data_IF_360677572288
#
_entry.id   IF_360677572288
#
_cell.length_a   1.000
_cell.length_b   1.000
_cell.length_c   1.000
_cell.angle_alpha   90.00
_cell.angle_beta   90.00
_cell.angle_gamma   90.00
#
_symmetry.space_group_name_H-M   'P 1'
#
loop_
_entity.id
_entity.type
_entity.pdbx_description
1 polymer ?
#
# COMPACT_ATOMS: atom_id res chain seq x y z
N UNK A 1 -22.24 -7.65 7.32
CA UNK A 1 -21.59 -7.63 8.68
C UNK A 1 -21.82 -6.48 8.95
N UNK A 2 -22.89 -5.82 9.70
CA UNK A 2 -22.94 -4.55 10.28
C UNK A 2 -22.01 -4.14 11.49
N UNK A 3 -21.69 -2.93 11.76
CA UNK A 3 -21.19 -2.22 12.67
C UNK A 3 -21.95 -1.47 13.33
N UNK A 4 -22.06 -2.04 14.30
CA UNK A 4 -22.82 -0.83 15.88
C UNK A 4 -21.69 -0.04 16.70
N UNK A 5 -22.05 0.76 17.67
CA UNK A 5 -21.98 1.18 18.61
C UNK A 5 -20.85 0.25 19.90
N UNK A 6 -21.33 -1.40 19.43
CA UNK A 6 -21.30 -1.88 20.70
C UNK A 6 -19.87 -2.94 20.57
N UNK A 7 -19.21 -2.54 19.06
CA UNK A 7 -17.69 -2.85 18.79
C UNK A 7 -16.79 -2.62 20.20
N UNK A 8 -16.42 -4.08 20.05
CA UNK A 8 -15.49 -4.23 20.92
C UNK A 8 -14.11 -3.84 20.14
N UNK A 9 -13.25 -1.96 20.95
CA UNK A 9 -12.17 -1.17 20.55
C UNK A 9 -11.27 -1.57 21.44
N UNK A 10 -10.13 -1.84 20.94
CA UNK A 10 -8.82 -1.63 21.95
C UNK A 10 -8.39 -0.60 21.07
N UNK A 11 -7.76 0.62 21.96
CA UNK A 11 -7.36 1.62 21.56
C UNK A 11 -5.82 1.50 21.44
N UNK A 12 -4.98 2.01 21.12
CA UNK A 12 -3.55 2.00 20.50
C UNK A 12 -2.63 2.76 20.38
N UNK A 13 -3.53 3.96 19.99
CA UNK A 13 -2.79 5.15 20.34
C UNK A 13 -4.15 6.18 20.44
N UNK A 14 -3.63 7.81 20.77
CA UNK A 14 -4.99 8.70 20.76
C UNK A 14 -5.74 8.91 19.38
N UNK A 15 -5.51 7.77 18.36
CA UNK A 15 -6.06 8.27 17.21
C UNK A 15 -6.26 6.74 16.25
N UNK A 16 -5.79 5.97 17.01
CA UNK A 16 -5.89 4.90 16.74
C UNK A 16 -6.59 3.46 17.24
N UNK A 17 -7.82 3.10 16.90
CA UNK A 17 -8.22 1.92 17.59
C UNK A 17 -8.45 0.88 16.67
N UNK A 18 -8.23 -0.11 17.24
CA UNK A 18 -8.86 -1.73 16.52
C UNK A 18 -9.99 -2.04 16.74
N UNK A 19 -11.02 -2.16 15.67
CA UNK A 19 -12.06 -2.88 15.90
C UNK A 19 -12.02 -4.56 15.63
N UNK A 20 -12.48 -5.53 16.70
CA UNK A 20 -12.31 -6.61 16.73
C UNK A 20 -13.62 -7.01 15.87
N UNK A 21 -13.45 -7.65 15.01
CA UNK A 21 -14.27 -8.18 14.16
C UNK A 21 -14.95 -9.44 14.72
N UNK A 22 -15.92 -10.14 14.60
CA UNK A 22 -16.37 -11.16 14.90
C UNK A 22 -16.13 -11.85 13.84
N UNK A 23 -15.93 -13.27 13.77
CA UNK A 23 -15.79 -14.80 12.84
C UNK A 23 -16.88 -14.11 11.99
N UNK A 24 -17.07 -14.42 10.56
CA UNK A 24 -18.40 -14.34 9.73
C UNK A 24 -19.08 -15.27 10.33
N UNK A 25 -20.35 -15.21 10.13
CA UNK A 25 -21.16 -16.18 10.77
C UNK A 25 -21.09 -17.75 9.41
N UNK A 26 -21.50 -18.71 10.20
CA UNK A 26 -21.59 -19.90 9.24
C UNK A 26 -22.74 -19.62 8.04
N UNK A 27 -22.03 -19.75 7.22
CA UNK A 27 -22.90 -20.04 5.88
C UNK A 27 -22.66 -20.88 4.82
N UNK A 28 -23.57 -21.17 4.08
CA UNK A 28 -23.82 -22.48 3.05
C UNK A 28 -22.58 -22.18 2.04
N UNK A 29 -21.63 -22.95 1.61
CA UNK A 29 -20.08 -22.95 1.05
C UNK A 29 -21.05 -22.13 -0.29
N UNK A 30 -20.12 -20.93 -0.06
CA UNK A 30 -19.85 -20.01 -1.14
C UNK A 30 -18.92 -19.99 -2.55
N UNK A 31 -19.31 -20.01 -3.62
CA UNK A 31 -18.15 -20.33 -5.01
C UNK A 31 -17.19 -18.55 -4.54
N UNK A 32 -16.07 -19.00 -5.18
CA UNK A 32 -14.79 -17.92 -4.73
C UNK A 32 -14.71 -16.94 -6.02
N UNK A 33 -15.09 -16.67 -6.43
CA UNK A 33 -15.80 -16.34 -7.83
C UNK A 33 -16.78 -16.31 -8.38
N UNK A 34 -17.68 -15.08 -8.79
CA UNK A 34 -18.69 -15.37 -9.57
C UNK A 34 -18.94 -16.73 -10.49
N UNK A 35 -20.15 -17.38 -10.72
CA UNK A 35 -19.94 -18.81 -11.20
C UNK A 35 -20.18 -18.51 -12.82
N UNK A 36 -20.86 -17.25 -13.36
CA UNK A 36 -20.88 -16.66 -14.69
C UNK A 36 -20.24 -16.26 -15.40
N UNK A 37 -19.02 -15.74 -14.35
CA UNK A 37 -17.85 -15.01 -14.62
C UNK A 37 -16.65 -16.04 -15.66
N UNK A 38 -16.46 -16.20 -17.50
CA UNK A 38 -16.11 -16.97 -17.53
C UNK A 38 -14.80 -16.33 -18.16
N UNK A 39 -13.81 -15.24 -17.83
CA UNK A 39 -12.57 -15.14 -18.22
C UNK A 39 -11.38 -15.65 -17.70
N UNK A 40 -10.21 -15.58 -18.42
CA UNK A 40 -9.36 -16.70 -18.00
C UNK A 40 -8.53 -16.36 -16.82
N UNK A 41 -8.64 -15.35 -15.85
CA UNK A 41 -8.23 -15.28 -14.43
C UNK A 41 -9.63 -16.42 -13.68
N UNK A 42 -10.85 -15.77 -14.52
CA UNK A 42 -11.91 -16.89 -13.19
C UNK A 42 -11.65 -18.15 -13.30
N UNK A 43 -12.10 -18.56 -14.81
CA UNK A 43 -11.41 -20.03 -14.73
C UNK A 43 -10.09 -20.66 -14.19
N UNK A 44 -9.02 -19.80 -14.15
CA UNK A 44 -7.29 -20.15 -13.33
C UNK A 44 -8.07 -20.15 -12.03
N UNK A 45 -8.80 -19.12 -11.33
CA UNK A 45 -8.97 -19.19 -9.97
C UNK A 45 -9.98 -20.86 -9.56
N UNK A 46 -11.00 -21.13 -10.40
CA UNK A 46 -11.63 -21.65 -10.13
C UNK A 46 -10.85 -23.57 -10.44
N UNK A 47 -10.26 -23.41 -10.87
CA UNK A 47 -9.25 -24.24 -11.31
C UNK A 47 -8.68 -24.65 -9.94
N UNK A 48 -8.20 -23.19 -9.73
CA UNK A 48 -7.03 -24.08 -8.39
C UNK A 48 -7.94 -24.07 -6.98
N UNK A 49 -9.39 -23.64 -7.36
CA UNK A 49 -10.23 -23.71 -6.10
C UNK A 49 -10.64 -25.25 -6.17
N UNK A 50 -10.74 -25.51 -7.46
CA UNK A 50 -11.54 -27.43 -7.14
C UNK A 50 -10.68 -28.09 -6.92
N UNK A 51 -9.12 -27.93 -7.31
CA UNK A 51 -8.07 -29.08 -6.68
C UNK A 51 -7.56 -28.58 -5.62
N UNK A 52 -8.19 -27.98 -4.19
CA UNK A 52 -8.02 -27.52 -2.95
C UNK A 52 -6.34 -26.82 -2.62
N UNK A 53 -6.26 -25.91 -4.03
CA UNK A 53 -4.69 -25.01 -3.70
C UNK A 53 -4.91 -23.81 -3.75
N UNK A 54 -6.48 -23.02 -3.46
CA UNK A 54 -6.62 -22.04 -3.22
C UNK A 54 -6.87 -21.43 -1.77
N UNK A 55 -6.59 -20.46 -1.40
CA UNK A 55 -6.99 -20.83 -0.06
C UNK A 55 -8.91 -20.30 0.13
N UNK A 56 -9.16 -19.29 -0.79
CA UNK A 56 -10.52 -19.00 -0.68
C UNK A 56 -10.27 -17.42 -0.16
N UNK A 57 -11.52 -16.83 0.22
CA UNK A 57 -11.59 -15.29 0.75
C UNK A 57 -12.89 -15.42 2.08
N UNK A 58 -13.36 -16.58 2.19
CA UNK A 58 -14.39 -17.04 3.65
C UNK A 58 -13.63 -15.93 4.52
N UNK A 59 -12.41 -15.72 4.95
CA UNK A 59 -11.70 -14.79 6.00
C UNK A 59 -11.36 -12.95 5.43
N UNK A 60 -11.58 -12.81 4.24
CA UNK A 60 -11.27 -11.38 4.09
C UNK A 60 -12.98 -10.41 4.14
N UNK A 61 -12.30 -9.60 4.82
CA UNK A 61 -13.46 -8.43 4.93
C UNK A 61 -13.60 -6.96 3.47
N UNK A 62 -14.91 -6.78 3.54
CA UNK A 62 -14.83 -5.83 2.40
C UNK A 62 -15.13 -4.53 3.25
N UNK A 63 -14.29 -3.14 3.04
CA UNK A 63 -14.78 -2.14 3.43
C UNK A 63 -15.00 -1.12 2.27
N UNK A 64 -16.25 -0.93 1.95
CA UNK A 64 -16.27 0.24 1.05
C UNK A 64 -16.74 1.54 1.66
N UNK A 65 -16.25 2.74 1.77
CA UNK A 65 -15.94 3.79 1.95
C UNK A 65 -16.54 5.12 1.32
N UNK A 66 -17.28 4.50 0.25
CA UNK A 66 -17.92 5.64 -0.32
C UNK A 66 -19.47 6.12 -0.75
N UNK A 67 -19.97 4.81 0.02
CA UNK A 67 -21.29 4.81 0.32
C UNK A 67 -22.29 3.97 -1.16
N UNK A 68 -21.72 3.08 -1.72
CA UNK A 68 -21.48 2.09 -3.12
C UNK A 68 -21.35 2.95 -3.53
N UNK A 69 -20.62 4.17 -4.17
CA UNK A 69 -20.48 4.73 -5.60
C UNK A 69 -19.73 3.86 -6.24
N UNK A 70 -18.33 3.06 -5.67
CA UNK A 70 -17.47 2.44 -6.34
C UNK A 70 -17.17 1.01 -5.75
N UNK A 71 -18.72 0.57 -5.46
CA UNK A 71 -18.87 -0.60 -4.62
C UNK A 71 -18.24 -1.92 -5.73
N UNK A 72 -17.52 -3.02 -5.25
CA UNK A 72 -17.55 -4.21 -5.71
C UNK A 72 -18.54 -4.88 -5.81
N UNK A 73 -19.59 -5.47 -6.87
CA UNK A 73 -20.56 -6.00 -6.75
C UNK A 73 -20.36 -7.43 -6.04
N UNK A 74 -21.61 -7.76 -5.45
CA UNK A 74 -21.62 -8.38 -4.01
C UNK A 74 -21.32 -10.14 -4.89
N UNK A 75 -21.61 -10.04 -6.23
CA UNK A 75 -21.78 -11.59 -6.84
C UNK A 75 -20.49 -11.60 -7.33
N UNK A 76 -19.30 -10.50 -7.46
CA UNK A 76 -18.01 -10.89 -7.83
C UNK A 76 -17.17 -11.71 -7.14
N UNK A 77 -17.28 -11.67 -5.67
CA UNK A 77 -17.03 -12.76 -5.16
C UNK A 77 -17.58 -13.07 -3.61
N UNK A 78 -18.55 -13.78 -3.72
CA UNK A 78 -19.44 -14.13 -2.69
C UNK A 78 -19.19 -14.69 -1.50
N UNK A 79 -17.80 -14.96 -1.25
CA UNK A 79 -17.18 -15.50 -0.06
C UNK A 79 -17.04 -14.19 1.05
N UNK A 80 -16.44 -12.90 0.12
CA UNK A 80 -15.89 -12.05 1.03
C UNK A 80 -16.95 -11.42 1.73
N UNK A 81 -16.98 -11.12 3.26
CA UNK A 81 -17.86 -10.57 3.89
C UNK A 81 -17.72 -8.98 3.89
N UNK A 82 -18.65 -8.44 3.54
CA UNK A 82 -18.53 -6.96 3.65
C UNK A 82 -19.17 -6.48 4.93
N UNK A 83 -18.19 -5.20 5.12
CA UNK A 83 -18.79 -4.49 6.18
C UNK A 83 -19.71 -3.58 5.95
N UNK A 84 -20.42 -3.08 7.01
CA UNK A 84 -21.62 -2.19 6.81
C UNK A 84 -21.59 -1.22 8.11
N UNK A 85 -21.59 -0.01 8.14
CA UNK A 85 -21.17 0.64 8.89
C UNK A 85 -23.16 1.15 9.43
N UNK A 86 -23.22 1.09 11.05
CA UNK A 86 -24.87 1.80 11.33
C UNK A 86 -24.70 3.13 11.69
N UNK A 87 -25.88 4.01 12.09
CA UNK A 87 -25.87 5.09 11.80
C UNK A 87 -25.17 5.64 12.79
N UNK A 88 -24.68 5.41 13.58
CA UNK A 88 -24.04 5.76 14.89
C UNK A 88 -22.60 6.34 14.42
N UNK A 89 -22.03 5.16 14.04
CA UNK A 89 -20.59 5.06 12.95
C UNK A 89 -20.28 5.93 12.04
N UNK A 90 -21.69 6.51 11.29
CA UNK A 90 -21.61 7.32 9.67
C UNK A 90 -21.77 8.88 10.17
N UNK A 91 -22.90 8.70 11.36
CA UNK A 91 -22.88 9.99 11.72
C UNK A 91 -21.48 10.76 12.36
N UNK A 92 -20.44 9.85 13.03
CA UNK A 92 -19.28 10.36 13.53
C UNK A 92 -17.74 10.42 11.90
N UNK A 93 -18.73 10.11 11.11
CA UNK A 93 -17.88 10.15 9.68
C UNK A 93 -16.79 8.79 9.52
N UNK A 94 -17.02 7.86 10.19
CA UNK A 94 -15.83 6.84 10.38
C UNK A 94 -16.22 5.47 9.02
N UNK A 95 -17.74 5.47 8.34
CA UNK A 95 -17.61 4.70 7.26
C UNK A 95 -17.46 5.51 5.91
N UNK A 96 -17.06 6.52 5.31
CA UNK A 96 -16.56 7.17 4.73
C UNK A 96 -15.15 7.83 4.00
N UNK A 97 -14.78 8.29 3.15
CA UNK A 97 -13.63 8.73 3.01
C UNK A 97 -11.98 8.28 2.79
N UNK A 98 -11.11 8.26 3.47
CA UNK A 98 -10.20 7.73 3.96
C UNK A 98 -9.94 6.66 4.74
N UNK A 99 -9.41 5.60 4.94
CA UNK A 99 -9.90 4.72 5.75
C UNK A 99 -8.38 4.88 6.98
N UNK A 100 -8.83 3.77 8.08
CA UNK A 100 -7.43 3.80 9.18
C UNK A 100 -8.05 4.48 10.37
N UNK A 101 -8.73 5.54 10.55
CA UNK A 101 -9.48 6.17 11.42
C UNK A 101 -10.11 4.95 12.48
N UNK A 102 -10.73 3.84 12.09
CA UNK A 102 -10.84 2.69 12.77
C UNK A 102 -10.18 1.21 11.82
N UNK A 103 -9.27 0.74 12.64
CA UNK A 103 -8.65 -0.66 12.41
C UNK A 103 -9.71 -1.74 12.20
N UNK A 104 -8.86 -2.78 11.73
CA UNK A 104 -9.79 -4.02 12.14
C UNK A 104 -8.45 -5.25 12.14
N UNK A 105 -8.45 -5.97 13.22
CA UNK A 105 -8.01 -7.53 13.49
C UNK A 105 -7.91 -8.55 12.40
N UNK A 106 -8.58 -8.50 10.50
CA UNK A 106 -8.63 -8.76 9.92
C UNK A 106 -8.20 -8.58 8.48
N UNK A 107 -8.15 -9.67 7.55
CA UNK A 107 -7.64 -9.28 6.65
C UNK A 107 -8.71 -8.53 5.92
N UNK A 108 -8.67 -7.06 5.29
CA UNK A 108 -9.45 -6.18 4.78
C UNK A 108 -8.69 -5.49 3.47
N UNK A 109 -9.81 -5.74 2.32
CA UNK A 109 -9.77 -5.07 1.09
C UNK A 109 -10.50 -3.56 0.94
N UNK A 110 -10.40 -2.78 0.93
CA UNK A 110 -12.04 -1.80 0.80
C UNK A 110 -10.95 -0.19 -0.37
N UNK A 111 -11.79 0.40 -0.47
CA UNK A 111 -11.66 1.40 -1.52
C UNK A 111 -12.78 2.54 -0.96
N UNK A 112 -12.12 3.73 -1.41
CA UNK A 112 -13.27 4.72 -2.27
C UNK A 112 -12.71 5.93 -2.89
N UNK A 113 -13.88 6.10 -3.95
CA UNK A 113 -13.81 6.74 -5.09
C UNK A 113 -14.45 7.98 -4.80
N UNK A 114 -13.85 8.93 -3.53
CA UNK A 114 -14.34 10.04 -3.14
C UNK A 114 -12.66 10.81 -3.03
N UNK A 115 -13.30 12.51 -3.82
CA UNK A 115 -11.96 13.10 -3.25
C UNK A 115 -12.23 14.77 -2.67
N UNK A 116 -11.55 15.14 -2.36
CA UNK A 116 -11.50 17.01 -1.94
C UNK A 116 -11.68 17.15 -3.48
N UNK A 117 -12.88 17.89 -3.90
CA UNK A 117 -13.51 18.20 -5.11
C UNK A 117 -13.24 20.00 -4.50
N UNK A 118 -13.80 20.53 -3.64
CA UNK A 118 -13.84 21.98 -3.81
C UNK A 118 -12.72 22.55 -2.83
N UNK A 119 -12.62 23.83 -3.54
CA UNK A 119 -11.70 25.14 -2.88
C UNK A 119 -10.42 25.32 -2.69
N UNK A 120 -9.86 25.65 -2.60
CA UNK A 120 -7.95 26.23 -2.68
C UNK A 120 -7.22 24.87 -2.13
N UNK A 121 -7.72 23.63 -1.55
CA UNK A 121 -6.98 22.72 -1.10
C UNK A 121 -7.59 21.25 -1.94
N UNK A 122 -8.61 21.41 -2.73
CA UNK A 122 -8.77 20.16 -3.69
C UNK A 122 -7.79 19.47 -4.04
N UNK A 123 -7.72 18.19 -3.25
CA UNK A 123 -7.27 17.14 -3.36
C UNK A 123 -7.52 15.59 -3.39
N UNK A 124 -6.74 14.60 -3.93
CA UNK A 124 -7.03 13.00 -4.05
C UNK A 124 -7.31 12.69 -2.22
N UNK A 125 -7.91 11.56 -2.33
CA UNK A 125 -7.69 10.92 -0.67
C UNK A 125 -6.27 10.91 -0.68
N UNK A 126 -5.24 9.78 -1.29
CA UNK A 126 -3.77 9.50 -1.34
C UNK A 126 -2.72 10.67 -0.79
N UNK A 127 -3.23 11.87 -1.39
CA UNK A 127 -2.75 13.26 -1.56
C UNK A 127 -2.92 13.50 -0.35
N UNK A 128 -4.29 13.54 0.41
CA UNK A 128 -4.47 14.16 2.11
C UNK A 128 -4.17 13.39 3.04
N UNK A 129 -3.89 11.90 2.48
CA UNK A 129 -2.91 11.02 3.51
C UNK A 129 -1.62 11.39 4.08
N UNK A 130 -0.97 11.55 2.56
CA UNK A 130 0.37 12.31 3.05
C UNK A 130 0.76 13.40 3.41
N UNK A 131 -0.43 14.27 2.85
CA UNK A 131 -0.07 15.47 3.83
C UNK A 131 -0.52 16.14 4.79
N UNK A 132 -1.69 15.23 5.84
CA UNK A 132 -2.32 15.93 6.83
C UNK A 132 -1.59 14.50 7.71
N UNK A 133 -1.79 15.18 9.02
CA UNK A 133 -1.62 14.10 10.19
C UNK A 133 -2.78 14.03 10.93
N UNK A 134 -3.62 12.57 11.37
CA UNK A 134 -2.40 11.52 11.78
C UNK A 134 -2.06 10.43 10.37
N UNK A 135 -2.30 11.04 9.32
CA UNK A 135 -2.79 10.09 8.12
C UNK A 135 -2.05 9.10 7.74
N UNK A 136 -0.56 9.29 8.11
CA UNK A 136 0.61 8.61 7.16
C UNK A 136 0.85 7.43 8.85
N UNK A 137 0.70 7.28 9.77
CA UNK A 137 0.89 6.58 10.50
C UNK A 137 -0.60 5.80 10.53
N UNK A 138 -1.88 6.35 10.26
CA UNK A 138 -3.08 5.66 10.36
C UNK A 138 -3.04 4.63 8.75
N UNK A 139 -2.05 5.30 7.83
CA UNK A 139 -1.92 4.22 6.54
C UNK A 139 -0.89 3.00 6.63
N UNK A 140 -0.15 3.62 7.43
CA UNK A 140 1.04 2.42 8.11
C UNK A 140 0.32 1.18 8.71
N UNK A 141 -0.24 1.72 10.01
CA UNK A 141 -1.11 0.93 10.85
C UNK A 141 -2.26 -0.05 10.01
N UNK A 142 -2.62 0.51 9.16
CA UNK A 142 -3.48 -0.22 8.28
C UNK A 142 -3.29 -1.65 7.52
N UNK A 143 -1.76 -1.13 7.31
CA UNK A 143 -0.97 -1.95 5.58
C UNK A 143 -0.38 -3.31 6.59
N UNK A 144 0.37 -2.67 8.47
CA UNK A 144 0.62 -3.30 9.23
C UNK A 144 -0.25 -4.22 10.18
N UNK A 145 -1.85 -4.31 9.69
CA UNK A 145 -2.89 -5.34 9.90
C UNK A 145 -3.20 -5.72 8.67
N UNK A 146 -2.78 -6.09 7.57
CA UNK A 146 -3.15 -6.32 6.52
C UNK A 146 -4.25 -5.76 5.49
N UNK A 147 -4.71 -4.72 5.78
CA UNK A 147 -5.66 -4.03 4.64
C UNK A 147 -4.99 -3.28 3.73
N UNK A 148 -5.52 -3.19 2.34
CA UNK A 148 -5.33 -2.91 1.10
C UNK A 148 -6.36 -2.12 0.49
N UNK A 149 -6.38 -0.72 0.88
CA UNK A 149 -6.74 0.22 0.81
C UNK A 149 -6.56 0.27 -0.85
N UNK A 150 -7.33 0.76 -2.25
CA UNK A 150 -7.44 1.23 -3.23
C UNK A 150 -8.18 2.83 -3.33
N UNK A 151 -7.34 3.54 -4.35
CA UNK A 151 -8.03 4.77 -3.76
C UNK A 151 -7.67 5.65 -5.49
N UNK A 152 -8.31 6.58 -6.05
CA UNK A 152 -8.17 7.26 -7.28
C UNK A 152 -7.04 7.97 -7.04
N UNK A 153 -6.68 8.72 -8.15
CA UNK A 153 -5.80 10.09 -7.79
C UNK A 153 -6.05 10.70 -8.59
N UNK A 154 -7.87 10.89 -8.56
CA UNK A 154 -8.16 11.96 -8.96
C UNK A 154 -7.28 13.64 -9.10
N UNK A 155 -6.84 13.67 -10.24
CA UNK A 155 -6.37 14.99 -10.94
C UNK A 155 -4.92 15.34 -10.33
N UNK A 156 -4.30 14.63 -8.99
CA UNK A 156 -3.33 14.52 -8.75
C UNK A 156 -2.36 14.22 -9.28
N UNK A 157 -2.24 13.56 -10.56
CA UNK A 157 -1.88 12.76 -11.43
C UNK A 157 -2.08 12.77 -12.89
N UNK A 158 -2.44 14.14 -13.40
CA UNK A 158 -2.86 14.37 -14.61
C UNK A 158 -1.47 15.16 -15.43
N UNK A 159 -1.81 16.67 -15.04
CA UNK A 159 -0.74 16.93 -15.96
C UNK A 159 0.67 17.36 -15.36
N UNK A 160 0.72 16.85 -13.52
CA UNK A 160 1.66 16.69 -12.80
C UNK A 160 1.76 16.36 -11.96
N UNK A 161 2.65 15.51 -11.46
CA UNK A 161 2.90 14.44 -10.05
C UNK A 161 2.73 15.49 -8.73
N UNK A 162 1.49 15.98 -8.25
CA UNK A 162 1.16 16.14 -6.71
C UNK A 162 1.39 15.57 -5.67
N UNK A 163 2.00 14.24 -6.13
CA UNK A 163 1.86 13.52 -4.63
C UNK A 163 3.66 13.73 -3.75
N UNK A 164 3.60 14.14 -2.60
CA UNK A 164 4.85 14.60 -1.98
C UNK A 164 5.55 13.20 -1.61
N UNK A 165 5.18 12.46 -1.69
CA UNK A 165 5.67 11.18 -1.74
C UNK A 165 5.31 10.07 -2.08
N UNK A 166 6.33 8.55 -2.59
CA UNK A 166 5.68 7.10 -3.28
C UNK A 166 5.76 6.53 -1.56
N UNK A 167 4.62 5.45 -1.69
CA UNK A 167 4.70 4.84 -0.28
C UNK A 167 4.01 3.43 -0.85
N UNK A 168 4.22 2.46 0.10
CA UNK A 168 3.20 1.03 -0.09
C UNK A 168 2.25 1.02 0.68
N UNK A 169 1.58 2.11 0.97
CA UNK A 169 0.38 1.82 2.15
C UNK A 169 -0.95 1.24 1.63
N UNK A 170 -1.24 1.87 0.36
CA UNK A 170 -2.24 1.72 -0.58
C UNK A 170 -1.93 1.80 -2.03
N UNK A 171 -2.74 1.68 -2.68
CA UNK A 171 -2.66 0.94 -4.23
C UNK A 171 -3.09 2.38 -4.89
N UNK A 172 -2.56 3.50 -5.68
CA UNK A 172 -3.22 4.59 -6.39
C UNK A 172 -3.30 4.17 -7.60
N UNK A 173 -4.71 4.22 -8.15
CA UNK A 173 -5.16 4.02 -9.35
C UNK A 173 -5.41 5.30 -10.12
N UNK A 174 -4.53 5.08 -11.56
CA UNK A 174 -4.86 6.02 -12.44
C UNK A 174 -6.49 6.63 -12.68
N UNK A 175 -7.12 7.71 -12.81
CA UNK A 175 -8.39 8.28 -12.71
C UNK A 175 -9.03 8.88 -11.80
N UNK A 176 -10.35 8.47 -12.07
CA UNK A 176 -11.58 8.80 -10.92
C UNK A 176 -11.80 7.73 -10.48
N UNK A 177 -13.54 8.15 -10.44
CA UNK A 177 -14.47 6.74 -10.06
C UNK A 177 -14.55 5.31 -10.88
N UNK A 178 -14.19 4.09 -10.23
CA UNK A 178 -14.29 3.29 -10.83
C UNK A 178 -13.13 2.82 -11.29
N UNK A 179 -11.91 3.26 -11.18
CA UNK A 179 -10.62 3.31 -11.22
C UNK A 179 -10.21 2.27 -10.34
N UNK A 180 -10.69 1.82 -9.29
CA UNK A 180 -10.26 1.57 -8.18
C UNK A 180 -10.57 -0.29 -8.39
N UNK A 181 -11.96 -0.58 -8.90
CA UNK A 181 -12.45 -1.61 -9.16
C UNK A 181 -11.16 -3.32 -9.42
N UNK A 182 -11.08 -2.55 -11.11
CA UNK A 182 -9.79 -3.44 -11.24
C UNK A 182 -9.27 -4.28 -10.44
N UNK A 183 -8.26 -2.64 -9.77
CA UNK A 183 -7.28 -3.52 -8.54
C UNK A 183 -8.03 -4.25 -7.49
N UNK A 184 -9.30 -4.06 -6.81
CA UNK A 184 -9.71 -5.25 -5.83
C UNK A 184 -9.87 -6.43 -6.50
N UNK A 185 -10.37 -6.20 -7.69
CA UNK A 185 -10.69 -7.83 -8.29
C UNK A 185 -9.60 -8.27 -8.08
N UNK A 186 -8.37 -7.94 -8.61
CA UNK A 186 -7.10 -8.38 -8.80
C UNK A 186 -6.63 -9.05 -7.67
N UNK A 187 -6.91 -7.94 -6.61
CA UNK A 187 -6.01 -8.12 -5.16
C UNK A 187 -6.81 -9.03 -4.71
N UNK A 188 -8.49 -9.44 -5.05
CA UNK A 188 -9.14 -10.27 -4.08
C UNK A 188 -8.68 -11.54 -5.31
N UNK A 189 -8.66 -11.68 -6.15
CA UNK A 189 -8.11 -13.06 -7.02
C UNK A 189 -6.80 -13.20 -6.51
N UNK A 190 -5.68 -12.50 -6.23
CA UNK A 190 -4.76 -12.93 -5.63
C UNK A 190 -4.69 -13.53 -4.45
N UNK A 191 -5.53 -12.82 -3.53
CA UNK A 191 -5.63 -13.18 -1.61
C UNK A 191 -6.18 -14.79 -2.31
N UNK A 192 -7.02 -14.76 -2.63
CA UNK A 192 -7.84 -16.00 -3.30
C UNK A 192 -7.25 -17.07 -3.58
N UNK A 193 -6.16 -16.82 -4.22
CA UNK A 193 -5.07 -17.79 -5.07
C UNK A 193 -3.94 -17.98 -3.79
N UNK A 194 -3.70 -17.77 -2.96
CA UNK A 194 -2.64 -18.52 -1.69
C UNK A 194 -2.80 -19.55 -1.71
N UNK A 195 -2.05 -20.70 -1.26
CA UNK A 195 -2.03 -21.55 -1.03
C UNK A 195 -2.59 -21.73 0.73
N UNK A 196 -3.87 -22.43 0.91
CA UNK A 196 -4.12 -22.13 2.05
C UNK A 196 -2.89 -21.90 3.46
N UNK A 197 -2.15 -22.72 3.34
CA UNK A 197 -1.45 -22.78 4.43
C UNK A 197 0.07 -21.66 4.32
N UNK A 198 0.30 -20.94 2.85
CA UNK A 198 0.91 -19.28 2.88
C UNK A 198 -0.18 -18.26 3.91
N UNK A 199 -1.78 -18.42 3.25
CA UNK A 199 -2.23 -17.18 3.75
C UNK A 199 -2.19 -17.15 4.73
N UNK A 200 -2.71 -18.67 5.77
CA UNK A 200 -2.35 -18.76 6.99
C UNK A 200 -1.39 -18.36 7.85
N UNK A 201 -0.35 -18.79 7.29
CA UNK A 201 0.99 -17.67 7.82
C UNK A 201 1.03 -16.45 7.06
N UNK A 202 0.83 -15.80 6.38
CA UNK A 202 0.96 -14.50 5.54
C UNK A 202 0.08 -13.64 7.02
N UNK A 203 -1.21 -14.38 7.39
CA UNK A 203 -2.39 -14.16 8.40
C UNK A 203 -1.34 -13.45 9.36
N UNK A 204 -0.95 -15.00 9.96
CA UNK A 204 -0.16 -14.92 11.38
C UNK A 204 0.84 -13.59 11.36
N UNK A 205 1.99 -13.56 10.42
CA UNK A 205 2.95 -12.70 10.44
C UNK A 205 2.79 -11.57 10.38
N UNK A 206 1.48 -11.22 9.63
CA UNK A 206 0.83 -9.87 9.47
C UNK A 206 1.77 -9.16 7.86
N UNK A 207 1.66 -10.29 7.17
CA UNK A 207 2.81 -10.09 6.16
C UNK A 207 1.79 -9.56 4.64
N UNK A 208 0.52 -9.97 4.83
CA UNK A 208 -0.32 -10.21 3.39
C UNK A 208 0.16 -9.34 2.75
N UNK A 209 -0.48 -7.82 3.56
CA UNK A 209 -0.58 -6.70 2.59
C UNK A 209 0.69 -6.44 1.96
N UNK A 210 1.75 -6.16 2.35
CA UNK A 210 3.27 -6.07 1.63
C UNK A 210 3.54 -6.89 0.40
N UNK A 211 2.87 -8.77 0.65
CA UNK A 211 3.25 -9.71 0.20
C UNK A 211 2.16 -9.08 -1.48
N UNK A 212 1.24 -9.28 -0.99
CA UNK A 212 0.21 -8.72 -2.23
C UNK A 212 0.88 -7.58 -2.91
N UNK A 213 1.19 -6.52 -1.98
CA UNK A 213 1.98 -5.33 -2.96
C UNK A 213 3.01 -5.98 -3.76
N UNK A 214 4.46 -6.56 -3.25
CA UNK A 214 4.95 -7.37 -3.99
C UNK A 214 4.46 -8.03 -5.06
N UNK A 215 3.51 -8.89 -4.88
CA UNK A 215 2.95 -9.50 -6.03
C UNK A 215 2.44 -8.44 -7.30
N UNK A 216 1.40 -7.56 -6.88
CA UNK A 216 1.07 -6.91 -7.76
C UNK A 216 2.03 -5.98 -8.50
N UNK A 217 3.13 -5.56 -8.20
CA UNK A 217 4.07 -4.41 -8.63
C UNK A 217 5.21 -5.40 -9.73
N UNK A 218 5.31 -6.81 -9.59
CA UNK A 218 5.69 -7.79 -9.92
C UNK A 218 5.12 -8.14 -11.41
N UNK A 219 3.77 -8.77 -11.26
CA UNK A 219 3.10 -9.29 -12.09
C UNK A 219 2.91 -7.80 -13.36
N UNK A 220 2.81 -6.85 -12.83
CA UNK A 220 2.80 -5.79 -13.90
C UNK A 220 3.20 -6.31 -14.94
N UNK A 221 2.20 -5.74 -16.52
CA UNK A 221 2.66 -6.01 -18.01
C UNK A 221 3.69 -5.70 -18.07
N UNK A 222 4.78 -4.35 -17.62
CA UNK A 222 5.62 -3.75 -17.90
C UNK A 222 6.85 -4.71 -17.58
N UNK A 223 6.96 -5.04 -16.54
CA UNK A 223 7.61 -5.90 -15.17
C UNK A 223 8.03 -7.42 -16.01
N UNK A 224 8.93 -7.48 -16.57
CA UNK A 224 9.31 -9.21 -17.09
C UNK A 224 10.78 -9.40 -16.72
N UNK A 225 11.28 -8.60 -16.26
CA UNK A 225 12.69 -9.42 -15.31
C UNK A 225 12.94 -8.64 -13.84
N UNK A 226 13.96 -9.04 -12.97
CA UNK A 226 14.41 -8.59 -11.62
C UNK A 226 15.35 -6.77 -11.87
N UNK A 227 15.19 -6.70 -13.46
CA UNK A 227 15.81 -5.63 -13.43
C UNK A 227 14.90 -4.73 -13.74
N UNK A 228 13.72 -4.83 -14.26
CA UNK A 228 12.67 -4.17 -14.39
C UNK A 228 11.68 -3.84 -13.04
N UNK A 229 11.64 -4.91 -12.39
CA UNK A 229 11.53 -4.69 -11.11
C UNK A 229 12.10 -3.68 -9.98
N UNK A 230 13.55 -4.11 -10.33
CA UNK A 230 14.49 -2.76 -9.48
C UNK A 230 14.48 -1.57 -10.47
N UNK A 231 13.18 -1.23 -11.04
CA UNK A 231 13.63 0.33 -11.34
C UNK A 231 12.35 1.20 -11.60
N UNK A 232 12.38 2.27 -11.73
CA UNK A 232 10.72 3.36 -11.58
C UNK A 232 9.90 2.60 -12.33
N UNK A 233 9.47 1.63 -12.94
CA UNK A 233 8.67 0.91 -14.24
C UNK A 233 7.69 0.01 -13.30
N UNK A 234 8.29 -0.18 -11.92
CA UNK A 234 7.61 -1.11 -11.26
C UNK A 234 7.11 -0.35 -9.85
N UNK A 235 7.23 0.70 -9.81
CA UNK A 235 7.05 1.50 -8.93
C UNK A 235 6.97 2.65 -9.23
N UNK A 236 5.99 2.71 -9.88
CA UNK A 236 5.18 4.12 -9.99
C UNK A 236 4.19 4.80 -8.96
N UNK A 237 4.12 5.96 -8.47
CA UNK A 237 2.93 6.45 -7.32
C UNK A 237 1.54 6.19 -7.89
N UNK A 238 1.80 6.32 -8.80
CA UNK A 238 0.07 5.39 -9.83
C UNK A 238 -0.03 4.62 -10.66
N UNK A 239 -0.95 3.67 -10.33
CA UNK A 239 -0.86 2.81 -11.39
C UNK A 239 -1.75 2.69 -12.57
N UNK A 240 -1.68 2.26 -13.61
CA UNK A 240 -2.27 2.73 -14.23
C UNK A 240 -3.40 1.07 -14.48
N UNK A 241 -4.46 0.49 -14.95
CA UNK A 241 -5.49 -0.57 -14.78
C UNK A 241 -4.58 -1.53 -16.48
N UNK A 242 -4.64 -0.81 -17.42
CA UNK A 242 -4.29 -2.03 -18.24
C UNK A 242 -2.76 -2.85 -18.49
N UNK A 243 -2.11 -2.04 -17.12
CA UNK A 243 -0.94 -2.92 -16.35
C UNK A 243 -1.23 -3.96 -15.94
N UNK A 244 -2.45 -4.26 -15.52
CA UNK A 244 -2.96 -5.40 -14.45
C UNK A 244 -3.23 -6.95 -15.44
N UNK A 245 -2.41 -7.39 -14.60
CA UNK A 245 -2.13 -9.25 -15.11
C UNK A 245 -2.60 -10.40 -14.07
N UNK A 246 -4.29 -10.18 -13.53
CA UNK A 246 -4.86 -11.25 -12.89
C UNK A 246 -4.10 -12.41 -12.63
N UNK A 247 -3.96 -13.21 -14.06
CA UNK A 247 -3.54 -14.22 -14.17
C UNK A 247 -2.10 -14.55 -13.68
N UNK A 248 -1.09 -13.71 -13.68
CA UNK A 248 0.30 -13.83 -13.15
C UNK A 248 0.14 -13.18 -11.74
N UNK A 249 -0.46 -12.84 -11.30
CA UNK A 249 -0.69 -12.55 -9.91
C UNK A 249 -0.97 -13.68 -9.07
N UNK A 250 -2.01 -14.13 -9.43
CA UNK A 250 -2.41 -15.38 -8.78
C UNK A 250 -1.33 -16.54 -9.11
N UNK A 251 -0.71 -16.91 -10.24
CA UNK A 251 0.59 -17.73 -10.63
C UNK A 251 1.51 -17.54 -9.67
N UNK A 252 1.93 -15.95 -9.30
CA UNK A 252 3.28 -15.29 -8.18
C UNK A 252 2.78 -15.78 -6.83
N UNK A 253 1.37 -15.27 -6.88
CA UNK A 253 0.99 -16.11 -5.23
C UNK A 253 1.11 -17.64 -4.90
N UNK A 254 0.39 -18.27 -5.78
CA UNK A 254 0.65 -20.13 -5.97
C UNK A 254 2.21 -20.40 -5.74
N UNK A 255 2.95 -19.91 -6.20
CA UNK A 255 4.90 -20.11 -6.03
C UNK A 255 5.13 -20.17 -4.66
N UNK A 256 4.48 -19.01 -3.87
CA UNK A 256 5.07 -18.56 -2.46
C UNK A 256 4.97 -19.17 -1.65
N UNK A 257 6.32 -20.07 -0.85
CA UNK A 257 5.52 -20.91 0.00
C UNK A 257 5.41 -20.11 1.66
N UNK A 258 5.05 -20.83 2.87
CA UNK A 258 5.07 -20.56 4.23
C UNK A 258 6.61 -19.59 4.78
N UNK A 259 7.89 -20.72 3.94
CA UNK A 259 8.88 -20.37 4.27
C UNK A 259 9.81 -19.42 3.26
N UNK A 260 8.91 -19.29 2.49
CA UNK A 260 9.81 -18.14 1.51
C UNK A 260 8.90 -16.41 1.40
N UNK A 261 7.71 -16.43 2.32
CA UNK A 261 7.06 -15.19 2.58
C UNK A 261 8.10 -14.08 2.38
N UNK A 262 8.16 -12.84 1.90
CA UNK A 262 9.01 -11.84 1.75
C UNK A 262 8.83 -11.22 3.08
N UNK A 263 9.87 -10.70 3.73
CA UNK A 263 10.08 -9.00 4.84
C UNK A 263 9.06 -8.12 4.03
N UNK A 264 8.95 -7.35 5.49
CA UNK A 264 7.83 -6.02 5.25
C UNK A 264 9.62 -4.91 5.65
N UNK A 265 9.63 -4.34 4.57
CA UNK A 265 11.06 -3.25 5.12
C UNK A 265 10.96 -2.31 6.23
N UNK A 266 11.44 -2.23 7.73
CA UNK A 266 11.81 -1.41 8.44
C UNK A 266 12.68 -0.06 8.04
N UNK A 267 12.58 0.92 8.19
CA UNK A 267 13.33 2.07 7.66
C UNK A 267 13.16 2.97 9.00
N UNK A 268 14.49 3.76 9.14
CA UNK A 268 14.77 5.00 10.41
C UNK A 268 15.52 5.82 9.77
N UNK A 269 15.44 7.05 10.34
CA UNK A 269 16.20 8.10 9.99
C UNK A 269 16.83 8.16 11.17
N UNK A 270 18.24 8.00 10.81
CA UNK A 270 19.37 7.97 12.11
C UNK A 270 20.00 9.26 12.35
N UNK A 271 20.06 10.01 11.52
CA UNK A 271 20.43 11.12 11.14
C UNK A 271 20.17 11.80 10.20
N UNK A 272 19.96 13.15 10.27
CA UNK A 272 19.95 14.34 9.04
C UNK A 272 20.33 15.77 9.13
N UNK A 273 20.93 16.48 7.93
CA UNK A 273 21.47 17.51 8.15
C UNK A 273 19.83 18.91 7.63
N UNK A 274 20.40 20.05 8.20
CA UNK A 274 19.66 21.02 8.00
C UNK A 274 18.21 20.69 8.72
N UNK A 275 17.06 21.52 8.69
CA UNK A 275 15.94 21.41 9.11
C UNK A 275 15.21 21.57 7.25
N UNK A 276 14.27 20.28 7.09
CA UNK A 276 13.03 20.80 6.56
C UNK A 276 12.71 21.99 6.16
N UNK A 277 12.15 22.17 5.05
CA UNK A 277 11.13 23.25 5.12
C UNK A 277 9.94 23.59 5.28
N UNK A 278 9.27 24.78 5.97
CA UNK A 278 7.89 24.42 6.52
C UNK A 278 7.39 25.04 5.09
N UNK A 279 6.19 23.83 4.47
CA UNK A 279 5.31 24.45 3.20
C UNK A 279 4.47 24.58 4.41
N UNK A 280 4.05 25.71 4.21
CA UNK A 280 2.64 26.34 4.82
C UNK A 280 1.33 25.90 4.09
N UNK A 281 1.52 25.69 2.93
CA UNK A 281 0.38 24.84 2.65
C UNK A 281 0.25 23.24 2.55
N UNK A 282 1.08 22.68 3.13
CA UNK A 282 1.28 21.12 3.78
C UNK A 282 0.90 21.62 5.49
N UNK A 283 -0.43 20.55 6.08
CA UNK A 283 -0.42 20.76 7.05
C UNK A 283 1.12 19.66 8.01
N UNK A 284 1.44 18.92 7.25
CA UNK A 284 2.45 18.30 8.24
C UNK A 284 3.45 19.35 8.23
N UNK A 285 3.46 20.20 7.39
CA UNK A 285 4.98 21.27 7.25
C UNK A 285 6.04 20.70 6.49
N UNK A 286 6.29 19.61 6.98
CA UNK A 286 7.64 19.01 6.68
C UNK A 286 7.82 18.01 6.48
N UNK A 287 6.56 17.19 6.45
CA UNK A 287 7.15 15.69 5.90
C UNK A 287 6.41 14.41 7.12
N UNK A 288 6.73 12.80 7.29
CA UNK A 288 6.34 12.70 8.46
C UNK A 288 7.50 11.24 8.32
N UNK A 289 7.85 10.53 9.38
CA UNK A 289 8.35 9.05 9.49
C UNK A 289 7.24 8.35 9.67
N UNK A 290 7.16 7.45 8.82
CA UNK A 290 7.11 5.93 9.26
C UNK A 290 7.55 4.88 8.48
N UNK A 291 7.34 3.32 9.55
CA UNK A 291 8.39 2.70 8.97
C UNK A 291 8.45 2.30 7.89
N UNK A 292 7.78 2.31 6.82
CA UNK A 292 8.09 1.78 5.05
C UNK A 292 7.55 3.08 4.34
N UNK A 293 7.54 4.32 4.78
CA UNK A 293 7.89 5.18 3.73
C UNK A 293 8.10 6.68 5.08
N UNK A 294 9.30 7.32 4.30
CA UNK A 294 9.83 8.54 5.16
C UNK A 294 9.59 9.78 3.60
N UNK A 295 9.31 10.74 4.36
CA UNK A 295 9.16 12.23 3.51
C UNK A 295 9.82 12.79 3.91
N UNK A 296 10.31 14.07 3.19
CA UNK A 296 10.30 15.54 3.61
C UNK A 296 10.29 16.34 2.19
N UNK A 297 9.78 17.82 2.64
CA UNK A 297 9.90 18.86 1.76
C UNK A 297 11.14 19.71 2.35
N UNK A 298 11.18 19.85 0.99
CA UNK A 298 12.34 21.11 0.90
C UNK A 298 12.65 22.01 0.26
N UNK A 299 13.19 23.53 0.87
CA UNK A 299 13.31 24.38 -0.20
C UNK A 299 14.32 24.47 -0.94
N UNK A 300 14.46 24.66 -2.00
CA UNK A 300 15.19 25.14 -3.07
C UNK A 300 16.61 25.18 -2.62
N UNK A 301 17.73 24.53 -2.83
CA UNK A 301 19.24 24.78 -1.97
C UNK A 301 20.44 23.98 -2.83
N UNK A 302 21.81 24.99 -2.91
CA UNK A 302 22.41 24.56 -3.83
C UNK A 302 23.48 23.90 -2.87
N UNK A 303 23.23 23.77 -1.71
CA UNK A 303 23.85 23.21 -0.24
C UNK A 303 23.34 21.67 -0.42
N UNK A 304 23.99 20.95 -0.52
CA UNK A 304 23.83 19.01 -0.73
C UNK A 304 23.35 18.91 0.73
N UNK A 305 21.99 18.42 1.22
CA UNK A 305 21.81 17.31 2.19
C UNK A 305 22.06 15.93 2.81
N UNK A 306 22.09 15.60 3.58
CA UNK A 306 22.96 14.05 3.81
C UNK A 306 21.31 13.97 5.01
N UNK A 307 21.03 12.28 4.41
CA UNK A 307 20.34 11.86 5.70
C UNK A 307 21.28 10.16 5.99
N UNK A 308 20.92 9.71 7.30
CA UNK A 308 21.21 8.72 7.30
C UNK A 308 19.95 7.83 7.34
N UNK A 309 19.43 6.46 7.10
CA UNK A 309 18.95 5.62 6.75
C UNK A 309 19.53 4.30 7.48
N UNK A 310 18.40 3.91 7.99
CA UNK A 310 18.64 2.30 8.63
C UNK A 310 17.54 1.69 8.29
N UNK A 311 17.36 0.53 7.64
CA UNK A 311 16.64 -0.55 7.48
C UNK A 311 16.77 -1.67 8.33
N UNK A 312 17.75 -1.74 9.20
CA UNK A 312 17.93 -2.83 10.57
C UNK A 312 16.97 -2.96 11.14
N UNK A 313 15.94 -2.25 11.32
CA UNK A 313 15.03 -3.22 11.87
C UNK A 313 13.71 -4.01 11.33
N UNK A 314 14.44 -4.31 9.69
CA UNK A 314 13.91 -5.71 8.92
C UNK A 314 14.11 -6.81 9.56
N UNK A 315 12.86 -7.77 9.78
CA UNK A 315 13.15 -8.95 9.88
C UNK A 315 12.55 -10.20 9.01
N UNK A 316 13.13 -10.87 8.60
CA UNK A 316 12.71 -12.29 8.18
C UNK A 316 11.60 -12.85 8.61
N UNK A 317 10.63 -13.07 8.49
CA UNK A 317 9.29 -13.86 9.10
C UNK A 317 10.22 -15.69 9.26
N UNK A 318 11.22 -15.64 8.40
CA UNK A 318 11.87 -17.24 8.39
C UNK A 318 13.13 -16.78 8.93
N UNK A 319 13.67 -15.95 9.28
CA UNK A 319 15.10 -16.31 10.23
C UNK A 319 15.99 -15.78 9.18
N UNK A 320 15.54 -15.79 7.79
CA UNK A 320 16.91 -15.81 7.10
C UNK A 320 17.73 -14.90 6.82
N UNK A 321 18.94 -14.38 6.74
CA UNK A 321 20.02 -13.31 6.50
C UNK A 321 18.95 -12.57 5.50
N UNK A 322 19.38 -11.21 5.33
CA UNK A 322 18.73 -10.47 4.73
C UNK A 322 20.17 -9.43 4.17
N UNK A 323 19.92 -9.12 2.82
CA UNK A 323 20.43 -8.15 2.24
C UNK A 323 19.48 -7.16 1.75
N UNK A 324 20.25 -6.19 1.56
CA UNK A 324 19.38 -4.66 0.94
C UNK A 324 19.91 -3.72 -0.17
N UNK A 325 18.92 -4.07 -1.16
CA UNK A 325 18.77 -3.34 -2.32
C UNK A 325 18.18 -1.45 -2.20
N UNK A 326 19.17 -0.47 -2.73
CA UNK A 326 18.78 1.26 -2.35
C UNK A 326 18.82 1.76 -3.81
N UNK A 327 17.49 2.39 -4.74
CA UNK A 327 17.45 2.18 -6.12
C UNK A 327 16.54 3.76 -5.64
N UNK A 328 17.62 5.21 -6.57
CA UNK A 328 17.00 5.93 -7.05
C UNK A 328 16.23 5.86 -7.76
N UNK A 329 14.61 6.37 -7.48
CA UNK A 329 13.48 5.97 -8.97
C UNK A 329 13.32 7.30 -8.68
N UNK A 330 12.24 7.97 -10.01
CA UNK A 330 11.99 9.42 -9.81
C UNK A 330 12.60 10.00 -11.06
N UNK A 331 12.20 11.42 -10.87
CA UNK A 331 12.92 12.74 -11.87
C UNK A 331 14.02 13.07 -11.59
N UNK A 332 14.63 12.94 -10.95
CA UNK A 332 15.98 14.11 -10.30
C UNK A 332 16.99 13.11 -9.89
N UNK A 333 17.54 11.70 -10.47
CA UNK A 333 18.08 10.96 -10.05
C UNK A 333 19.70 11.34 -9.92
N UNK A 334 20.18 12.12 -11.36
CA UNK A 334 21.56 12.72 -11.09
C UNK A 334 21.25 13.73 -10.10
N UNK A 335 20.81 14.11 -8.97
CA UNK A 335 20.97 14.72 -8.01
C UNK A 335 21.28 14.01 -6.40
N UNK A 336 20.98 13.24 -6.74
CA UNK A 336 21.43 11.99 -5.45
C UNK A 336 22.92 11.42 -5.45
N UNK A 337 23.12 10.66 -4.17
CA UNK A 337 24.35 9.98 -4.35
C UNK A 337 24.09 9.19 -3.09
N UNK A 338 23.83 7.81 -3.25
CA UNK A 338 23.43 6.32 -2.26
C UNK A 338 25.25 6.33 -1.75
N UNK A 339 25.32 6.20 -0.59
CA UNK A 339 26.70 5.56 -0.41
C UNK A 339 26.59 5.00 1.01
N UNK A 340 26.79 3.27 0.43
CA UNK A 340 26.44 2.81 1.32
C UNK A 340 27.61 2.35 2.69
N UNK A 341 26.76 2.15 3.95
CA UNK A 341 27.51 2.61 5.32
C UNK A 341 27.76 0.81 6.34
N UNK A 342 27.02 -0.04 5.16
CA UNK A 342 27.30 -1.83 5.82
C UNK A 342 27.36 -2.58 4.84
N UNK A 343 27.70 -3.69 5.51
CA UNK A 343 28.07 -4.53 4.76
C UNK A 343 27.24 -5.31 3.87
N UNK A 344 25.73 -5.67 4.06
CA UNK A 344 24.30 -6.07 3.80
C UNK A 344 23.63 -4.78 3.17
N UNK A 345 24.26 -3.64 3.07
CA UNK A 345 23.20 -2.31 2.79
C UNK A 345 22.32 -2.14 3.58
N UNK A 346 22.41 -2.80 4.70
CA UNK A 346 21.02 -2.17 6.07
C UNK A 346 21.53 -0.88 6.59
N UNK A 347 22.31 0.24 6.07
CA UNK A 347 22.34 1.55 6.63
C UNK A 347 22.90 2.27 5.20
N UNK A 348 22.10 3.53 4.92
CA UNK A 348 22.79 4.29 3.81
C UNK A 348 23.22 5.26 4.18
N UNK A 349 23.66 6.43 3.96
CA UNK A 349 24.02 7.96 3.71
C UNK A 349 23.14 8.09 2.40
N UNK A 350 22.14 8.96 2.16
CA UNK A 350 22.17 9.47 1.12
C UNK A 350 21.98 11.26 0.88
N UNK A 351 22.97 11.60 0.29
CA UNK A 351 23.17 12.84 -0.08
C UNK A 351 22.34 13.65 -1.52
N UNK A 352 21.54 14.59 -0.55
CA UNK A 352 20.73 14.76 -2.31
C UNK A 352 20.69 16.28 -2.24
N UNK A 353 20.30 16.18 -3.29
CA UNK A 353 19.90 18.27 -3.90
C UNK A 353 18.73 18.66 -3.83
N UNK A 354 18.09 19.50 -2.56
CA UNK A 354 16.39 20.09 -3.17
C UNK A 354 16.15 20.54 -3.98
N UNK A 355 15.56 19.66 -4.98
CA UNK A 355 14.98 20.52 -6.04
C UNK A 355 14.72 21.88 -6.54
N UNK A 356 14.43 22.24 -7.77
CA UNK A 356 14.31 23.76 -7.85
C UNK A 356 12.79 23.84 -8.15
N UNK A 357 11.85 23.27 -8.75
CA UNK A 357 10.42 23.24 -9.48
C UNK A 357 9.46 22.13 -8.90
N UNK A 358 8.32 22.86 -8.09
CA UNK A 358 7.20 22.23 -8.05
C UNK A 358 7.19 20.68 -8.94
N UNK A 359 6.41 19.46 -8.19
CA UNK A 359 6.39 18.26 -9.31
C UNK A 359 7.65 17.14 -9.27
N UNK A 360 8.99 17.79 -8.99
CA UNK A 360 10.32 17.30 -8.74
C UNK A 360 10.21 16.52 -7.57
N UNK A 361 10.14 15.04 -7.62
CA UNK A 361 9.90 14.41 -6.63
C UNK A 361 11.57 13.51 -7.03
N UNK A 362 12.20 13.10 -5.71
CA UNK A 362 13.56 12.14 -5.53
C UNK A 362 12.53 11.36 -4.56
N UNK A 363 12.72 10.07 -4.99
CA UNK A 363 12.14 8.39 -4.50
C UNK A 363 13.44 7.85 -4.45
N UNK A 364 13.54 6.95 -3.40
CA UNK A 364 14.28 6.01 -2.89
C UNK A 364 13.97 4.74 -2.74
N UNK A 365 13.36 4.27 -3.52
CA UNK A 365 12.96 2.63 -2.85
C UNK A 365 14.39 1.85 -2.49
N UNK A 366 13.37 1.06 -1.33
CA UNK A 366 14.52 -0.04 -0.79
C UNK A 366 13.75 -0.89 -0.71
N UNK A 367 14.51 -2.09 -0.68
CA UNK A 367 14.48 -3.72 -1.15
C UNK A 367 14.83 -4.88 0.11
N UNK A 368 14.14 -5.57 0.88
CA UNK A 368 15.11 -6.67 1.51
C UNK A 368 14.57 -7.73 0.52
N UNK A 369 16.30 -8.45 0.20
CA UNK A 369 16.35 -9.98 -0.27
C UNK A 369 16.45 -10.83 0.71
N UNK A 370 15.42 -11.43 1.19
CA UNK A 370 15.50 -12.76 1.93
C UNK A 370 16.23 -14.36 1.01
N UNK A 371 16.98 -14.43 -0.34
CA UNK A 371 17.16 -15.10 -1.76
C UNK A 371 16.57 -16.20 -1.37
N UNK A 372 15.28 -15.76 -1.34
CA UNK A 372 13.82 -16.26 -2.21
C UNK A 372 13.28 -15.05 -2.90
N UNK A 373 12.65 -14.24 -2.65
CA UNK A 373 12.26 -13.31 -2.98
C UNK A 373 13.15 -11.48 -1.97
N UNK A 374 12.47 -10.44 -3.38
CA UNK A 374 12.43 -8.82 -2.85
C UNK A 374 11.26 -9.06 -2.23
N UNK A 375 11.63 -8.27 -1.00
CA UNK A 375 9.97 -7.39 -0.58
C UNK A 375 9.15 -6.45 -1.58
N UNK A 376 8.27 -6.16 -1.31
CA UNK A 376 7.51 -4.74 -1.38
C UNK A 376 8.71 -3.83 -1.06
N UNK A 377 8.88 -2.49 -1.89
CA UNK A 377 9.66 -1.36 -1.38
C UNK A 377 9.13 -0.90 0.07
N UNK A 378 10.17 -0.24 0.97
CA UNK A 378 9.80 1.21 1.26
C UNK A 378 10.34 2.19 0.73
N UNK A 379 10.00 3.29 0.81
CA UNK A 379 10.36 4.65 0.12
C UNK A 379 11.03 5.63 1.16
N UNK A 380 11.78 6.62 0.72
CA UNK A 380 12.70 7.35 1.08
C UNK A 380 12.37 8.80 0.20
N UNK A 381 10.91 9.55 0.15
CA UNK A 381 11.00 10.72 -0.36
C UNK A 381 11.38 11.89 0.12
N UNK A 382 11.81 12.80 -1.20
CA UNK A 382 12.42 14.25 -1.28
C UNK A 382 11.76 15.15 -1.98
N UNK A 383 10.52 15.68 -1.87
CA UNK A 383 10.10 16.68 -2.27
C UNK A 383 10.04 18.53 -2.48
N UNK A 384 10.33 19.18 -3.31
CA UNK A 384 10.56 20.28 -3.04
C UNK A 384 9.03 21.54 -2.06
N UNK A 385 9.18 22.16 -1.56
CA UNK A 385 8.35 22.64 -0.48
C UNK A 385 8.26 23.89 -1.90
N UNK A 386 6.74 23.91 -1.83
CA UNK A 386 6.00 24.82 -2.87
C UNK A 386 4.48 24.16 -3.36
N UNK A 387 3.70 24.58 -4.11
CA UNK A 387 2.45 24.10 -4.35
C UNK A 387 2.00 22.65 -4.86
N UNK A 388 1.98 21.94 -3.56
CA UNK A 388 2.11 20.66 -4.37
C UNK A 388 0.16 20.54 -4.15
#
# INVERSE_FOLDING_TARGET
MTLDGTLRLTRIAPYLAIAHLPDPPEREPQPIIDPERDDAAARYLRRLAANGRAAGLDSVYYDNRDDGHSELPPTAFPQITRIRYDDALRAKGLGYGLAGALLFDRIVIGNSSTAYTNGPDARSLPRHAMTHPPEPQRAYASYALNHIYVYPEHRDHDEADLFPANWPYMLISQGSSYSDRPFLEAIAMTIAAFRPETLARLRQERLLAPTVQMVFRRAQSQVRSRRDYLSQTAHPVVFDTDAIQPVRMMAMAQSIAPEDIPPMVRLRVESETGKPARDEALPLGYGFDTPSSIARAWETSDEPRTMILSSSGTSDPNQRPLQFEWLVIGTDQDKVRLVPQGPKGDRMQVVFRPGALPGQRIDIAVFADNGRHLSAPAFFSVTHSGRI
#
